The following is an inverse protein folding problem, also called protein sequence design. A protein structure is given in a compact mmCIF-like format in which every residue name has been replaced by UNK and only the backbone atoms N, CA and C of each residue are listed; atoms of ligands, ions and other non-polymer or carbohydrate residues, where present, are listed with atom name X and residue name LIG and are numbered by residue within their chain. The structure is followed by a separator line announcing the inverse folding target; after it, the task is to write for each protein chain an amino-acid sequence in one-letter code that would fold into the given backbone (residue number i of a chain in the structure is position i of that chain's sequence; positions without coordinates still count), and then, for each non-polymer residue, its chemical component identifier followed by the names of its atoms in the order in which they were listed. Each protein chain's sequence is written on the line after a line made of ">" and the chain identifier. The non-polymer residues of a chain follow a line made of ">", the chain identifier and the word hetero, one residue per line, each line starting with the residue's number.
data_IF_545557051705
#
_entry.id   IF_545557051705
#
_cell.length_a   1.000
_cell.length_b   1.000
_cell.length_c   1.000
_cell.angle_alpha   90.00
_cell.angle_beta   90.00
_cell.angle_gamma   90.00
#
_symmetry.space_group_name_H-M   'P 1'
#
loop_
_entity.id
_entity.type
_entity.pdbx_description
1 polymer ?
#
# COMPACT_ATOMS: atom_id res chain seq x y z
N UNK A 1 -41.78 31.99 -43.05
CA UNK A 1 -41.83 30.90 -43.56
C UNK A 1 -41.67 30.51 -42.11
N UNK A 2 -42.39 29.30 -41.79
CA UNK A 2 -42.53 28.14 -40.92
C UNK A 2 -42.05 28.31 -39.84
N UNK A 3 -42.89 28.14 -38.50
CA UNK A 3 -43.02 26.87 -38.17
C UNK A 3 -42.21 25.89 -37.68
N UNK A 4 -41.60 25.40 -36.26
CA UNK A 4 -42.43 24.84 -35.05
C UNK A 4 -41.50 24.70 -34.54
N UNK A 5 -41.69 24.75 -33.14
CA UNK A 5 -41.50 23.08 -32.09
C UNK A 5 -40.39 22.25 -31.88
N UNK A 6 -39.77 22.51 -30.97
CA UNK A 6 -40.54 21.65 -29.73
C UNK A 6 -39.58 21.44 -28.99
N UNK A 7 -39.62 21.39 -27.66
CA UNK A 7 -39.38 20.75 -25.98
C UNK A 7 -38.62 19.41 -26.09
N UNK A 8 -37.70 18.45 -25.45
CA UNK A 8 -38.06 17.87 -24.32
C UNK A 8 -36.93 17.31 -23.87
N UNK A 9 -36.63 17.50 -22.94
CA UNK A 9 -36.12 16.20 -21.91
C UNK A 9 -35.71 15.18 -21.68
N UNK A 10 -34.14 14.77 -21.37
CA UNK A 10 -34.22 13.42 -20.49
C UNK A 10 -32.73 13.46 -19.85
N UNK A 11 -32.78 14.39 -18.59
CA UNK A 11 -32.90 13.04 -17.25
C UNK A 11 -32.37 11.73 -17.72
N UNK A 12 -30.64 11.91 -17.52
CA UNK A 12 -30.11 10.84 -16.62
C UNK A 12 -29.26 10.93 -15.29
N UNK A 13 -30.50 10.76 -14.44
CA UNK A 13 -30.21 11.20 -13.27
C UNK A 13 -29.48 9.43 -12.46
N UNK A 14 -28.14 9.57 -11.90
CA UNK A 14 -27.18 8.08 -11.13
C UNK A 14 -26.30 8.88 -10.49
N UNK A 15 -25.47 8.92 -9.51
CA UNK A 15 -26.04 8.48 -8.08
C UNK A 15 -25.05 8.92 -7.14
N UNK A 16 -25.35 9.78 -6.09
CA UNK A 16 -24.47 10.41 -5.05
C UNK A 16 -24.24 8.90 -4.11
N UNK A 17 -22.45 8.86 -4.39
CA UNK A 17 -22.05 8.19 -2.89
C UNK A 17 -20.19 8.59 -2.67
N UNK A 18 -20.07 9.37 -1.36
CA UNK A 18 -19.11 9.68 -1.14
C UNK A 18 -17.71 10.18 -2.14
N UNK A 19 -17.33 10.91 -3.06
CA UNK A 19 -16.29 11.58 -3.47
C UNK A 19 -15.86 12.97 -2.50
N UNK A 20 -16.35 12.41 -0.99
CA UNK A 20 -15.68 13.86 -0.06
C UNK A 20 -14.58 12.72 0.72
N UNK A 21 -13.70 12.35 -0.06
CA UNK A 21 -11.83 11.95 0.68
C UNK A 21 -11.48 13.11 1.63
N UNK A 22 -12.60 13.42 2.72
CA UNK A 22 -12.62 14.15 4.15
C UNK A 22 -10.77 14.14 4.03
N UNK A 23 -10.13 15.14 3.81
CA UNK A 23 -8.64 15.58 3.95
C UNK A 23 -8.39 14.59 5.06
N UNK A 24 -7.82 13.13 4.65
CA UNK A 24 -6.95 12.73 5.97
C UNK A 24 -5.71 13.92 5.94
N UNK A 25 -5.90 14.93 6.93
CA UNK A 25 -4.55 15.66 7.42
C UNK A 25 -3.98 14.73 7.68
N UNK A 26 -2.38 14.65 6.74
CA UNK A 26 -1.52 14.11 6.67
C UNK A 26 -1.17 15.03 7.79
N UNK A 27 -0.95 13.69 8.98
CA UNK A 27 -0.53 14.09 10.52
C UNK A 27 0.64 14.69 10.89
N UNK A 28 1.19 15.83 10.67
CA UNK A 28 2.08 16.42 11.03
C UNK A 28 2.14 15.69 12.37
N UNK A 29 3.78 14.55 12.49
CA UNK A 29 4.02 14.19 13.37
C UNK A 29 4.50 15.12 14.00
N UNK A 30 4.22 15.02 15.54
CA UNK A 30 4.58 16.01 16.23
C UNK A 30 6.29 16.22 16.83
N UNK A 31 6.60 17.60 17.09
CA UNK A 31 8.12 17.23 17.06
C UNK A 31 8.64 17.17 18.61
N UNK A 32 8.82 15.59 18.39
CA UNK A 32 9.24 14.52 19.56
C UNK A 32 8.82 12.75 19.20
N UNK A 33 8.46 12.72 17.89
CA UNK A 33 7.94 11.53 17.99
C UNK A 33 9.23 10.47 17.03
N UNK A 34 9.49 9.36 18.84
CA UNK A 34 10.91 8.50 18.63
C UNK A 34 10.56 7.47 17.04
N UNK A 35 10.95 7.73 16.12
CA UNK A 35 11.08 7.36 14.89
C UNK A 35 11.66 5.64 14.51
N UNK A 36 11.29 4.41 14.58
CA UNK A 36 12.27 3.59 14.56
C UNK A 36 12.20 3.27 13.11
N UNK A 37 13.77 2.94 13.02
CA UNK A 37 13.94 2.58 11.00
C UNK A 37 14.80 1.49 11.31
N UNK A 38 14.74 1.01 10.22
CA UNK A 38 15.35 -0.51 9.73
C UNK A 38 16.52 -0.18 8.55
N UNK A 39 17.76 0.10 8.77
CA UNK A 39 19.04 0.51 7.78
C UNK A 39 19.74 -0.80 6.91
N UNK A 40 19.27 -0.62 5.67
CA UNK A 40 19.39 -1.63 4.54
C UNK A 40 20.72 -1.19 4.46
N UNK A 41 21.71 -1.81 4.21
CA UNK A 41 23.12 -1.46 3.59
C UNK A 41 23.32 -2.66 1.90
N UNK A 42 23.03 -1.30 0.90
CA UNK A 42 23.47 -2.32 -0.31
C UNK A 42 25.05 -1.91 -0.43
N UNK A 43 25.48 -3.54 -1.71
CA UNK A 43 26.69 -3.01 -2.00
C UNK A 43 27.37 -2.25 -2.03
N UNK A 44 28.46 -1.55 -1.31
CA UNK A 44 29.54 0.00 -1.04
C UNK A 44 28.96 0.76 -0.33
N UNK A 45 28.70 2.10 -0.85
CA UNK A 45 28.35 2.55 0.62
C UNK A 45 26.55 3.36 0.57
N UNK A 46 26.05 2.42 -0.40
CA UNK A 46 24.39 2.75 -0.29
C UNK A 46 23.77 2.42 0.70
N UNK A 47 22.89 3.26 1.20
CA UNK A 47 22.03 3.22 2.54
C UNK A 47 20.50 3.12 2.54
N UNK A 48 19.62 2.13 2.73
CA UNK A 48 17.87 2.56 2.42
C UNK A 48 17.53 2.32 3.96
N UNK A 49 17.03 3.66 4.41
CA UNK A 49 15.96 3.70 5.55
C UNK A 49 14.59 3.06 5.44
N UNK A 50 13.81 2.03 6.50
CA UNK A 50 12.57 1.66 5.86
C UNK A 50 12.08 1.95 7.66
N UNK A 51 11.20 3.48 7.37
CA UNK A 51 10.30 3.92 8.75
C UNK A 51 9.52 2.80 9.32
N UNK A 52 9.65 2.10 10.68
CA UNK A 52 8.36 1.14 10.79
C UNK A 52 7.59 1.30 12.44
N UNK A 53 6.58 1.17 12.68
CA UNK A 53 5.96 1.17 13.62
C UNK A 53 6.90 1.05 15.10
N UNK A 54 7.48 -0.46 15.05
CA UNK A 54 8.27 -1.28 15.71
C UNK A 54 8.85 -2.54 15.60
N UNK A 55 10.14 -2.55 16.00
CA UNK A 55 11.10 -4.09 15.49
C UNK A 55 10.29 -5.35 16.89
N UNK A 56 9.65 -6.13 16.27
CA UNK A 56 9.09 -6.86 17.35
C UNK A 56 10.24 -8.21 17.89
N UNK A 57 10.82 -8.81 16.82
CA UNK A 57 12.20 -10.35 16.67
C UNK A 57 11.81 -10.23 15.65
N UNK A 58 13.38 -11.21 15.59
CA UNK A 58 14.00 -11.81 14.10
C UNK A 58 13.56 -12.94 14.63
N UNK A 59 12.95 -13.63 13.52
CA UNK A 59 12.15 -15.16 13.31
C UNK A 59 13.16 -15.68 11.98
N UNK A 60 13.57 -16.62 12.20
CA UNK A 60 13.68 -17.69 11.37
C UNK A 60 12.71 -18.31 10.57
N UNK A 61 11.82 -18.26 9.50
CA UNK A 61 11.30 -18.92 8.62
C UNK A 61 11.66 -20.09 7.43
N UNK A 62 10.47 -21.51 7.45
CA UNK A 62 10.98 -21.42 5.89
C UNK A 62 9.81 -21.12 5.12
N UNK A 63 10.53 -20.27 3.89
CA UNK A 63 9.87 -19.96 2.54
C UNK A 63 9.61 -21.30 1.77
N UNK A 64 8.48 -21.56 2.08
CA UNK A 64 8.13 -22.43 0.92
C UNK A 64 7.70 -21.34 -0.36
N UNK A 65 7.67 -22.01 -1.54
CA UNK A 65 7.24 -21.58 -2.42
C UNK A 65 6.07 -21.29 -3.32
N UNK A 66 5.73 -20.78 -2.71
CA UNK A 66 3.99 -20.54 -3.02
C UNK A 66 3.85 -19.81 -4.34
N UNK A 67 2.44 -19.85 -4.48
CA UNK A 67 2.49 -20.06 -5.89
C UNK A 67 2.38 -18.71 -6.62
N UNK A 68 1.84 -18.63 -7.93
CA UNK A 68 2.03 -17.41 -8.82
C UNK A 68 1.09 -15.97 -8.66
N UNK A 69 0.67 -16.13 -7.57
CA UNK A 69 -0.62 -15.12 -6.85
C UNK A 69 0.56 -13.91 -6.69
N UNK A 70 1.72 -13.77 -6.22
CA UNK A 70 2.35 -12.55 -5.70
C UNK A 70 3.57 -12.21 -6.71
N UNK A 71 3.44 -12.79 -7.74
CA UNK A 71 4.83 -12.71 -8.90
C UNK A 71 4.47 -11.15 -9.45
N UNK A 72 3.60 -10.37 -9.19
CA UNK A 72 3.19 -9.45 -9.86
C UNK A 72 3.25 -7.96 -9.30
N UNK A 73 3.66 -8.49 -8.18
CA UNK A 73 3.68 -7.19 -6.64
C UNK A 73 5.09 -6.98 -6.61
N UNK A 74 5.55 -5.95 -7.15
CA UNK A 74 6.72 -5.45 -6.93
C UNK A 74 6.87 -5.23 -5.46
N UNK A 75 8.43 -5.00 -5.06
CA UNK A 75 8.77 -5.39 -3.20
C UNK A 75 8.20 -6.58 -2.36
N UNK A 76 7.92 -7.47 -2.98
CA UNK A 76 7.24 -8.81 -2.26
C UNK A 76 7.74 -10.15 -3.28
N UNK A 77 8.68 -10.81 -2.00
CA UNK A 77 9.01 -12.69 -2.48
C UNK A 77 8.14 -13.30 -2.40
N UNK A 78 7.14 -12.92 -1.63
CA UNK A 78 6.00 -13.96 -1.02
C UNK A 78 5.26 -13.49 -0.07
N UNK A 79 4.66 -14.60 0.44
CA UNK A 79 3.71 -14.63 2.21
C UNK A 79 4.28 -15.86 2.63
N UNK A 80 4.03 -15.84 4.00
CA UNK A 80 4.04 -17.19 4.93
C UNK A 80 2.59 -17.23 5.94
N UNK A 81 2.58 -18.25 6.20
CA UNK A 81 1.97 -18.29 7.24
C UNK A 81 2.23 -18.56 9.05
N UNK A 82 2.12 -17.80 10.20
CA UNK A 82 3.11 -17.80 10.59
C UNK A 82 2.22 -18.81 11.70
N UNK A 83 3.07 -19.27 12.88
CA UNK A 83 2.45 -20.68 14.05
C UNK A 83 0.96 -19.77 14.87
N UNK A 84 0.39 -18.52 14.75
CA UNK A 84 -0.79 -18.75 15.12
C UNK A 84 -2.05 -18.36 13.71
N UNK A 85 -1.37 -19.16 12.53
CA UNK A 85 -2.39 -18.80 11.10
C UNK A 85 -2.65 -17.97 10.89
N UNK A 86 -1.25 -16.72 10.68
CA UNK A 86 -1.59 -15.25 10.20
C UNK A 86 -0.88 -15.15 9.06
N UNK A 87 -1.38 -14.54 8.45
CA UNK A 87 -0.86 -14.86 6.54
C UNK A 87 0.06 -13.22 6.69
N UNK A 88 1.68 -13.17 7.03
CA UNK A 88 2.58 -12.37 6.71
C UNK A 88 2.96 -12.65 5.11
N UNK A 89 3.38 -10.89 4.84
CA UNK A 89 3.75 -10.68 3.77
C UNK A 89 5.82 -10.87 3.66
N UNK A 90 6.48 -11.44 2.68
CA UNK A 90 8.02 -11.56 2.84
C UNK A 90 8.51 -10.60 1.68
N UNK A 91 9.04 -9.21 2.65
CA UNK A 91 9.22 -8.12 1.76
C UNK A 91 10.47 -8.25 1.12
N UNK A 92 10.57 -8.19 -0.25
CA UNK A 92 11.96 -7.94 -1.07
C UNK A 92 11.97 -6.62 -1.04
N UNK A 93 13.17 -6.42 -0.14
CA UNK A 93 13.45 -4.80 0.18
C UNK A 93 14.37 -4.29 -1.40
N UNK A 94 15.18 -5.33 -1.86
CA UNK A 94 16.16 -4.94 -3.03
C UNK A 94 15.39 -4.88 -4.28
N UNK A 95 13.94 -5.55 -4.46
CA UNK A 95 13.38 -5.18 -5.08
C UNK A 95 12.79 -3.71 -5.77
N UNK A 96 12.52 -3.13 -4.12
CA UNK A 96 11.66 -1.58 -4.20
C UNK A 96 12.69 -0.61 -4.79
N UNK A 97 13.77 -0.56 -5.07
CA UNK A 97 14.94 0.30 -5.68
C UNK A 97 16.29 -0.08 -6.65
#
# INVERSE_FOLDING_TARGET
>A
SYASSSASSSQASQTSSCADVSGESVRQRHHGERLVVVVIERGGSERVGIIVDEVIEQQEIVVKAQGELLRDVRGLSGFTILGNGEVVPILDVCSLF
#
